data_IF_127258831292
#
_entry.id   IF_127258831292
#
_cell.length_a   1.000
_cell.length_b   1.000
_cell.length_c   1.000
_cell.angle_alpha   90.00
_cell.angle_beta   90.00
_cell.angle_gamma   90.00
#
_symmetry.space_group_name_H-M   'P 1'
#
loop_
_entity.id
_entity.type
_entity.pdbx_description
1 polymer ?
#
# COMPACT_ATOMS: atom_id res chain seq x y z
N UNK A 1 -13.53 3.91 -19.44
CA UNK A 1 -13.88 3.38 -17.96
C UNK A 1 -11.81 2.08 -18.54
N UNK A 2 -11.74 1.20 -19.13
CA UNK A 2 -11.09 0.34 -19.08
C UNK A 2 -9.57 0.52 -19.23
N UNK A 3 -9.10 1.71 -19.69
CA UNK A 3 -8.22 2.21 -19.91
C UNK A 3 -7.41 2.96 -19.00
N UNK A 4 -8.64 4.21 -18.35
CA UNK A 4 -8.01 5.04 -17.02
C UNK A 4 -7.66 3.84 -15.68
N UNK A 5 -8.23 2.82 -15.58
CA UNK A 5 -8.06 1.42 -14.57
C UNK A 5 -6.43 1.16 -14.38
N UNK A 6 -6.22 0.49 -15.90
CA UNK A 6 -5.02 0.30 -16.68
C UNK A 6 -3.77 1.20 -15.98
N UNK A 7 -4.16 2.31 -16.85
CA UNK A 7 -2.92 3.55 -15.82
C UNK A 7 -3.17 3.90 -14.61
N UNK A 8 -3.84 3.69 -13.74
CA UNK A 8 -3.90 3.94 -12.50
C UNK A 8 -3.31 2.54 -11.50
N UNK A 9 -3.30 1.65 -11.78
CA UNK A 9 -2.93 0.03 -11.85
C UNK A 9 -1.30 0.30 -12.02
N UNK A 10 -0.91 0.65 -13.21
CA UNK A 10 0.75 0.95 -13.49
C UNK A 10 1.64 2.15 -12.42
N UNK A 11 0.54 3.20 -12.25
CA UNK A 11 0.94 4.32 -11.74
C UNK A 11 1.05 3.48 -10.07
N UNK A 12 0.77 2.63 -9.30
CA UNK A 12 0.66 2.13 -8.25
C UNK A 12 1.93 1.00 -8.75
N UNK A 13 2.05 0.33 -9.59
CA UNK A 13 3.05 -0.44 -9.62
C UNK A 13 4.77 0.14 -9.65
N UNK A 14 4.45 1.77 -10.21
CA UNK A 14 5.63 2.79 -10.50
C UNK A 14 6.08 3.10 -8.80
N UNK A 15 5.15 3.09 -8.02
CA UNK A 15 4.75 3.79 -6.29
C UNK A 15 5.67 2.60 -5.51
N UNK A 16 5.05 1.41 -6.04
CA UNK A 16 5.77 0.10 -5.15
C UNK A 16 7.15 -0.24 -5.50
N UNK A 17 7.55 0.51 -6.32
CA UNK A 17 9.02 -0.41 -6.77
C UNK A 17 10.10 1.11 -6.34
N UNK A 18 9.27 2.44 -6.61
CA UNK A 18 10.30 3.59 -6.23
C UNK A 18 9.81 4.58 -5.19
N UNK A 19 9.33 4.20 -4.25
CA UNK A 19 9.08 4.79 -3.14
C UNK A 19 9.71 3.84 -2.00
N UNK A 20 10.04 2.25 -1.97
CA UNK A 20 10.99 1.91 -1.39
C UNK A 20 12.29 2.15 -1.74
N UNK A 21 12.76 1.82 -3.12
CA UNK A 21 13.96 2.39 -3.39
C UNK A 21 14.08 3.85 -3.18
N UNK A 22 13.47 4.83 -3.42
CA UNK A 22 14.11 5.99 -2.80
C UNK A 22 14.22 6.06 -1.03
N UNK A 23 13.47 5.20 -0.28
CA UNK A 23 13.99 4.93 0.65
C UNK A 23 15.35 4.33 1.48
N UNK A 24 15.07 2.91 0.58
CA UNK A 24 16.09 2.22 1.20
C UNK A 24 17.66 2.52 0.53
N UNK A 25 17.93 3.49 -0.41
CA UNK A 25 18.90 4.33 -0.87
C UNK A 25 19.28 5.11 -0.68
N UNK A 26 18.69 5.89 0.38
CA UNK A 26 18.79 7.53 0.96
C UNK A 26 19.65 6.90 2.49
N UNK A 27 21.14 7.24 1.93
CA UNK A 27 22.26 7.26 3.23
C UNK A 27 21.72 7.76 4.88
N UNK A 28 20.59 8.88 4.72
CA UNK A 28 20.72 9.80 5.41
C UNK A 28 19.07 9.02 6.28
N UNK A 29 18.49 7.90 5.95
CA UNK A 29 18.05 7.33 6.22
C UNK A 29 17.73 6.69 7.83
N UNK A 30 17.32 6.52 8.87
CA UNK A 30 17.79 5.60 9.83
C UNK A 30 17.39 4.11 9.64
N UNK A 31 18.86 3.60 10.36
CA UNK A 31 18.82 1.65 9.93
C UNK A 31 17.51 1.26 10.73
N UNK A 32 16.64 1.79 11.43
CA UNK A 32 15.60 1.34 12.08
C UNK A 32 14.24 1.66 11.10
N UNK A 33 14.55 2.59 10.07
CA UNK A 33 12.96 3.16 9.08
C UNK A 33 13.51 1.91 8.16
N UNK A 34 14.36 1.86 7.65
CA UNK A 34 15.38 0.68 6.73
C UNK A 34 14.59 -0.20 6.92
N UNK A 35 14.69 -1.12 8.25
CA UNK A 35 14.19 -2.12 8.78
C UNK A 35 12.62 -2.53 8.89
N UNK A 36 12.03 -1.29 9.62
CA UNK A 36 10.45 -1.29 8.95
C UNK A 36 9.88 -1.25 7.84
N UNK A 37 10.55 -0.50 6.69
CA UNK A 37 10.09 -0.35 5.51
C UNK A 37 10.45 -1.74 5.00
N UNK A 38 11.04 -2.65 5.16
CA UNK A 38 11.17 -3.90 4.32
C UNK A 38 10.41 -5.23 5.36
N UNK A 39 10.33 -5.12 6.39
CA UNK A 39 9.27 -5.84 7.55
C UNK A 39 7.93 -5.26 7.16
N UNK A 40 7.65 -4.18 7.36
CA UNK A 40 6.46 -3.96 6.96
C UNK A 40 5.88 -4.33 5.23
N UNK A 41 6.94 -4.18 4.36
CA UNK A 41 6.50 -4.83 2.97
C UNK A 41 6.24 -5.91 3.42
N UNK A 42 6.91 -7.13 3.36
CA UNK A 42 6.53 -8.64 3.80
C UNK A 42 5.03 -8.72 4.23
N UNK A 43 5.21 -8.01 5.60
CA UNK A 43 3.55 -8.02 6.66
C UNK A 43 2.76 -7.49 5.22
N UNK A 44 2.66 -6.36 4.37
CA UNK A 44 1.32 -6.12 3.57
C UNK A 44 1.21 -7.21 2.74
N UNK A 45 2.25 -7.51 1.80
CA UNK A 45 2.13 -8.83 1.04
C UNK A 45 1.33 -10.10 1.88
N UNK A 46 1.83 -10.37 3.18
CA UNK A 46 1.18 -11.67 3.73
C UNK A 46 -0.43 -10.90 3.62
N UNK A 47 -0.25 -9.34 3.99
CA UNK A 47 -1.49 -9.47 4.33
C UNK A 47 -2.80 -9.26 2.99
N UNK A 48 -1.73 -8.59 2.08
CA UNK A 48 -2.86 -8.72 0.81
C UNK A 48 -2.96 -10.05 0.10
N UNK A 49 -2.27 -11.07 0.60
CA UNK A 49 -2.69 -12.69 0.63
C UNK A 49 -4.16 -13.20 1.31
N UNK A 50 -3.85 -12.69 2.53
CA UNK A 50 -4.76 -12.88 3.66
C UNK A 50 -6.33 -12.27 2.73
N UNK A 51 -6.10 -11.30 2.61
CA UNK A 51 -7.39 -10.58 2.37
C UNK A 51 -7.70 -10.61 1.06
N UNK A 52 -6.68 -11.17 0.19
CA UNK A 52 -7.22 -11.71 -1.67
C UNK A 52 -8.06 -13.38 -1.27
N UNK A 53 -7.51 -14.09 -0.65
CA UNK A 53 -7.92 -15.54 -0.90
C UNK A 53 -8.72 -15.92 0.34
N UNK A 54 -8.57 -14.96 2.14
CA UNK A 54 -9.25 -15.71 2.82
C UNK A 54 -10.38 -14.51 3.36
N UNK A 55 -10.39 -13.36 3.27
CA UNK A 55 -11.55 -12.56 3.28
C UNK A 55 -13.27 -13.05 2.69
N UNK A 56 -14.07 -12.86 3.65
CA UNK A 56 -15.26 -13.30 2.76
C UNK A 56 -15.91 -12.41 3.22
N UNK A 57 -16.34 -11.76 2.33
CA UNK A 57 -18.12 -10.95 3.29
C UNK A 57 -18.97 -10.64 2.59
N UNK A 58 -20.40 -10.38 2.92
CA UNK A 58 -21.49 -10.51 2.25
C UNK A 58 -22.48 -9.25 2.74
N UNK A 59 -22.13 -8.20 1.26
CA UNK A 59 -22.93 -7.45 1.92
C UNK A 59 -24.31 -7.48 1.32
N UNK A 60 -24.74 -8.71 1.30
CA UNK A 60 -26.31 -8.41 1.35
C UNK A 60 -26.59 -10.17 1.10
N UNK A 61 -27.52 -10.61 2.01
CA UNK A 61 -28.47 -12.12 2.03
C UNK A 61 -27.97 -12.83 0.84
N UNK A 62 -28.09 -12.10 -0.49
CA UNK A 62 -28.06 -13.30 -1.34
C UNK A 62 -26.60 -13.04 -2.43
N UNK A 63 -25.72 -12.07 -1.57
CA UNK A 63 -23.86 -11.75 -2.00
C UNK A 63 -23.06 -11.71 -1.94
N UNK A 64 -22.17 -13.13 -1.67
CA UNK A 64 -21.34 -13.15 -1.62
C UNK A 64 -20.04 -12.97 -1.95
N UNK A 65 -19.07 -11.98 -1.66
CA UNK A 65 -17.74 -11.43 -1.83
C UNK A 65 -17.06 -12.20 -1.39
N UNK A 66 -15.51 -12.86 -2.47
CA UNK A 66 -14.34 -13.39 -2.06
C UNK A 66 -13.30 -12.29 -1.90
N UNK A 67 -12.32 -11.71 -1.52
CA UNK A 67 -11.31 -10.93 -1.34
C UNK A 67 -11.36 -9.63 -1.73
N UNK A 68 -10.54 -8.83 -1.19
CA UNK A 68 -10.93 -7.23 -0.70
C UNK A 68 -9.23 -6.69 -1.51
N UNK A 69 -9.19 -5.36 -1.89
CA UNK A 69 -10.26 -4.59 -2.00
C UNK A 69 -10.75 -4.90 -3.63
N UNK A 70 -9.90 -5.64 -4.22
CA UNK A 70 -10.71 -6.61 -5.72
C UNK A 70 -10.76 -7.51 -5.56
N UNK A 71 -12.40 -8.19 -5.65
CA UNK A 71 -12.66 -9.24 -5.59
C UNK A 71 -12.03 -10.04 -6.83
N UNK A 72 -11.81 -11.91 -6.25
CA UNK A 72 -11.34 -12.68 -7.15
C UNK A 72 -12.39 -13.31 -7.65
N UNK A 73 -13.84 -14.18 -7.37
CA UNK A 73 -14.95 -14.04 -7.24
C UNK A 73 -15.91 -13.53 -6.32
N UNK A 74 -16.94 -13.43 -6.98
CA UNK A 74 -18.38 -12.83 -6.71
C UNK A 74 -19.35 -13.80 -6.58
N UNK A 75 -20.13 -14.68 -5.49
CA UNK A 75 -21.27 -15.55 -6.09
C UNK A 75 -22.86 -14.51 -5.27
N UNK A 76 -24.08 -14.92 -6.43
CA UNK A 76 -24.87 -14.45 -6.10
C UNK A 76 -25.88 -15.24 -6.37
N UNK A 77 -26.94 -15.23 -6.00
CA UNK A 77 -28.39 -15.90 -6.09
C UNK A 77 -29.86 -15.00 -6.33
N UNK A 78 -31.03 -15.53 -6.76
CA UNK A 78 -31.97 -15.03 -7.30
C UNK A 78 -32.74 -15.07 -6.28
N UNK A 79 -32.79 -16.04 -5.03
CA UNK A 79 -33.93 -16.37 -4.29
C UNK A 79 -32.68 -16.72 -2.93
N UNK A 80 -33.18 -16.32 -1.78
CA UNK A 80 -32.49 -17.06 -0.45
C UNK A 80 -32.28 -18.69 -0.59
N UNK A 81 -33.00 -19.58 -1.48
CA UNK A 81 -33.05 -20.91 -1.50
C UNK A 81 -32.60 -21.55 -2.58
N UNK A 82 -32.23 -20.74 -3.39
CA UNK A 82 -32.02 -20.46 -4.76
C UNK A 82 -30.18 -21.06 -4.87
N UNK A 83 -29.96 -21.79 -5.79
CA UNK A 83 -28.33 -22.04 -5.82
C UNK A 83 -27.65 -20.75 -6.40
N UNK A 84 -26.45 -20.79 -6.03
CA UNK A 84 -25.05 -19.83 -6.13
C UNK A 84 -24.93 -20.08 -7.65
N UNK A 85 -24.42 -18.84 -8.23
CA UNK A 85 -24.18 -18.46 -9.18
C UNK A 85 -22.68 -17.70 -8.98
N UNK A 86 -22.07 -18.56 -9.82
CA UNK A 86 -20.42 -18.47 -9.82
C UNK A 86 -20.25 -16.92 -11.08
N UNK A 87 -20.18 -15.55 -10.40
CA UNK A 87 -18.85 -15.05 -12.04
C UNK A 87 -17.91 -14.99 -11.24
N UNK A 88 -16.83 -15.75 -12.61
CA UNK A 88 -15.35 -15.87 -12.49
C UNK A 88 -14.94 -15.20 -13.57
N UNK A 89 -14.40 -14.15 -12.85
CA UNK A 89 -13.91 -13.20 -14.13
C UNK A 89 -11.94 -13.19 -14.18
N UNK A 90 -11.67 -12.42 -14.83
CA UNK A 90 -10.21 -12.39 -15.17
C UNK A 90 -9.36 -12.08 -13.89
N UNK A 91 -10.32 -11.86 -13.03
CA UNK A 91 -10.15 -11.16 -11.11
C UNK A 91 -9.67 -12.47 -10.59
N UNK A 92 -10.05 -13.85 -11.27
CA UNK A 92 -9.71 -14.96 -10.30
C UNK A 92 -7.87 -15.07 -10.77
N UNK A 93 -7.46 -14.26 -11.42
CA UNK A 93 -6.21 -14.46 -12.04
C UNK A 93 -5.10 -13.37 -11.32
N UNK A 94 -6.01 -12.15 -11.78
CA UNK A 94 -5.02 -11.03 -11.60
C UNK A 94 -5.70 -10.33 -10.36
N UNK A 95 -6.62 -10.72 -9.26
CA UNK A 95 -7.00 -10.46 -7.99
C UNK A 95 -5.78 -10.21 -7.01
N UNK A 96 -5.12 -11.17 -7.07
CA UNK A 96 -3.59 -11.11 -5.69
C UNK A 96 -2.78 -10.00 -6.36
N UNK A 97 -2.18 -9.85 -7.71
CA UNK A 97 -1.42 -8.90 -8.63
C UNK A 97 -1.63 -7.81 -8.36
N UNK A 98 -3.25 -7.44 -8.24
CA UNK A 98 -3.93 -6.04 -8.31
C UNK A 98 -4.04 -6.09 -7.18
N UNK A 99 -4.42 -6.31 -5.50
CA UNK A 99 -4.42 -6.35 -4.45
C UNK A 99 -2.93 -5.83 -4.01
N UNK A 100 -1.96 -6.84 -4.29
CA UNK A 100 -0.77 -6.71 -3.86
C UNK A 100 -0.52 -5.13 -3.93
N UNK A 101 -0.29 -4.66 -5.21
CA UNK A 101 0.14 -3.74 -5.91
C UNK A 101 -0.38 -2.13 -5.44
N UNK A 102 -1.79 -2.50 -4.96
CA UNK A 102 -2.60 -1.79 -4.62
C UNK A 102 -2.15 -1.08 -2.90
N UNK A 103 -2.21 -2.37 -1.86
CA UNK A 103 -1.60 -2.49 -0.89
C UNK A 103 -0.45 -2.08 -0.67
N UNK A 104 0.63 -2.61 -1.68
CA UNK A 104 2.03 -1.82 -0.94
C UNK A 104 2.47 -0.71 -1.66
N UNK A 105 1.55 -0.15 -2.35
CA UNK A 105 1.77 0.93 -3.26
C UNK A 105 1.09 1.96 -2.24
N UNK A 106 -0.22 1.69 -1.88
CA UNK A 106 -0.79 2.61 -0.90
C UNK A 106 0.41 3.07 0.73
N UNK A 107 0.70 2.35 0.72
CA UNK A 107 1.08 1.44 2.00
C UNK A 107 3.02 2.57 2.18
N UNK A 108 4.31 2.06 0.72
CA UNK A 108 4.96 2.33 0.58
C UNK A 108 5.34 4.53 0.22
N UNK A 109 4.19 4.95 -0.80
CA UNK A 109 3.53 6.00 -0.23
C UNK A 109 3.51 6.77 0.55
N UNK A 110 2.70 6.29 1.62
CA UNK A 110 2.49 6.64 3.02
C UNK A 110 4.03 6.36 3.98
N UNK A 111 4.43 5.81 3.83
CA UNK A 111 5.91 5.98 4.32
C UNK A 111 7.11 6.83 3.72
N UNK A 112 6.89 6.69 2.34
CA UNK A 112 7.55 7.71 1.53
C UNK A 112 7.59 9.08 2.29
N UNK A 113 6.23 9.36 2.16
CA UNK A 113 5.90 10.81 2.90
C UNK A 113 6.03 10.98 4.29
N UNK A 114 6.33 9.73 5.04
CA UNK A 114 6.67 10.58 6.12
C UNK A 114 8.09 10.35 6.54
N UNK A 115 8.67 9.52 5.61
CA UNK A 115 10.39 9.90 5.63
C UNK A 115 10.52 10.90 4.64
N UNK A 116 9.72 11.95 4.22
CA UNK A 116 10.03 12.85 3.63
C UNK A 116 9.69 14.13 4.64
N UNK A 117 8.62 13.94 5.50
CA UNK A 117 8.61 14.97 6.70
C UNK A 117 9.32 14.84 7.93
N UNK A 118 9.97 13.67 8.34
CA UNK A 118 10.83 13.44 9.54
C UNK A 118 12.01 13.82 8.78
N UNK A 119 12.63 13.96 7.92
CA UNK A 119 13.85 14.19 7.14
C UNK A 119 13.66 16.02 7.48
N UNK A 120 12.61 16.69 6.59
CA UNK A 120 12.44 17.96 6.04
C UNK A 120 12.62 18.77 7.74
N UNK A 121 12.20 17.81 9.30
CA UNK A 121 11.89 18.49 10.46
C UNK A 121 13.59 18.33 10.89
N UNK A 122 14.25 17.51 11.04
CA UNK A 122 15.49 17.01 11.01
C UNK A 122 16.48 18.15 10.37
N UNK A 123 16.20 18.90 9.13
CA UNK A 123 16.78 19.47 8.46
C UNK A 123 16.89 21.08 9.08
N UNK A 124 15.88 21.30 9.51
CA UNK A 124 14.89 22.50 10.58
C UNK A 124 15.62 22.69 11.54
N UNK A 125 15.61 21.73 12.22
CA UNK A 125 16.37 21.72 13.49
C UNK A 125 17.84 21.95 13.84
N UNK A 126 18.58 21.30 13.08
CA UNK A 126 20.37 21.24 12.52
C UNK A 126 20.46 22.77 12.19
N UNK A 127 19.58 23.54 11.23
CA UNK A 127 19.63 25.10 10.76
C UNK A 127 19.77 25.60 12.04
N UNK A 128 18.75 25.49 13.48
CA UNK A 128 18.46 26.07 13.97
C UNK A 128 19.78 26.19 14.88
N UNK A 129 19.74 25.22 15.54
CA UNK A 129 21.08 24.69 16.00
C UNK A 129 22.23 25.58 15.85
N UNK A 130 22.70 25.50 14.51
CA UNK A 130 23.56 26.00 13.73
C UNK A 130 23.51 27.52 13.80
N UNK A 131 22.22 27.82 13.72
CA UNK A 131 22.17 29.89 14.13
C UNK A 131 22.35 30.06 15.36
N UNK A 132 22.16 29.55 16.38
CA UNK A 132 22.34 30.03 17.60
C UNK A 132 23.88 29.26 18.53
N UNK A 133 24.34 27.99 17.54
CA UNK A 133 25.81 28.27 18.02
C UNK A 133 26.60 29.42 17.69
N UNK A 134 26.17 30.49 16.18
CA UNK A 134 26.83 30.78 15.75
C UNK A 134 26.37 32.79 16.34
N UNK A 135 25.39 32.55 16.88
CA UNK A 135 25.14 33.90 17.54
C UNK A 135 25.70 33.81 19.37
N UNK A 136 25.83 32.77 19.72
CA UNK A 136 27.00 32.66 20.82
C UNK A 136 28.16 32.89 20.20
N UNK A 137 28.86 32.54 19.85
CA UNK A 137 29.76 32.76 19.44
C UNK A 137 30.61 34.31 19.36
N UNK A 138 29.64 35.16 18.74
CA UNK A 138 29.63 36.25 17.81
C UNK A 138 29.13 37.59 19.30
N UNK A 139 29.52 36.92 20.13
CA UNK A 139 28.72 37.48 21.57
C UNK A 139 29.95 37.33 22.73
#
# INVERSE_FOLDING_TARGET
MALLLIVVILMFMGVTIVCPYLILRNRDTSSSYWWITVLSGVGVSVLAYALTFHYVYSPRENTRIHGWPVPYIIFQRSTPDGPWLDFVGPTTILGFPINLVLLLGTWFFLLWILNAVVFRRRKGLRQKEAQEAEAVNNR
#
